data_IF_747876701978
#
_entry.id   IF_747876701978
#
_cell.length_a   1.000
_cell.length_b   1.000
_cell.length_c   1.000
_cell.angle_alpha   90.00
_cell.angle_beta   90.00
_cell.angle_gamma   90.00
#
_symmetry.space_group_name_H-M   'P 1'
#
loop_
_entity.id
_entity.type
_entity.pdbx_description
1 polymer ?
#
# COMPACT_ATOMS: atom_id res chain seq x y z
N UNK A 1 -9.35 66.19 27.29
CA UNK A 1 -8.30 65.18 27.65
C UNK A 1 -9.24 63.72 27.03
N UNK A 2 -8.63 63.41 25.96
CA UNK A 2 -8.89 62.18 25.21
C UNK A 2 -8.44 60.33 26.12
N UNK A 3 -9.60 59.92 26.11
CA UNK A 3 -9.21 58.66 27.05
C UNK A 3 -8.82 57.39 25.39
N UNK A 4 -7.46 56.79 24.99
CA UNK A 4 -7.35 55.98 24.30
C UNK A 4 -7.79 54.75 25.11
N UNK A 5 -8.67 53.51 24.52
CA UNK A 5 -8.84 53.16 24.69
C UNK A 5 -7.76 51.05 24.12
N UNK A 6 -7.06 51.22 24.76
CA UNK A 6 -6.62 50.11 24.33
C UNK A 6 -6.78 48.51 24.04
N UNK A 7 -7.55 48.23 23.10
CA UNK A 7 -8.32 47.09 22.94
C UNK A 7 -7.07 45.82 22.56
N UNK A 8 -6.61 44.88 23.30
CA UNK A 8 -5.32 44.12 23.15
C UNK A 8 -6.41 42.82 22.55
N UNK A 9 -6.09 42.76 20.80
CA UNK A 9 -6.27 41.72 20.20
C UNK A 9 -5.38 40.43 20.63
N UNK A 10 -6.12 39.68 21.51
CA UNK A 10 -5.19 38.15 21.52
C UNK A 10 -5.69 38.00 20.08
N UNK A 11 -4.54 37.93 18.95
CA UNK A 11 -5.07 37.08 17.97
C UNK A 11 -4.72 35.73 18.88
N UNK A 12 -5.67 34.41 18.57
CA UNK A 12 -5.70 33.04 19.12
C UNK A 12 -5.11 32.77 17.91
N UNK A 13 -3.71 32.45 17.16
CA UNK A 13 -3.54 31.87 16.19
C UNK A 13 -4.19 30.14 16.55
N UNK A 14 -5.17 29.91 16.13
CA UNK A 14 -5.43 28.89 15.64
C UNK A 14 -4.30 28.21 14.73
N UNK A 15 -3.37 27.88 15.26
CA UNK A 15 -2.36 27.03 14.87
C UNK A 15 -3.15 25.71 14.38
N UNK A 16 -3.19 25.75 12.98
CA UNK A 16 -3.00 24.05 12.67
C UNK A 16 -3.13 23.11 13.05
N UNK A 17 -3.85 22.31 13.90
CA UNK A 17 -3.41 21.14 14.31
C UNK A 17 -2.42 20.49 13.31
N UNK A 18 -1.60 20.23 13.37
CA UNK A 18 -0.49 19.27 12.62
C UNK A 18 -1.34 17.92 12.24
N UNK A 19 -2.23 17.56 11.80
CA UNK A 19 -2.56 16.10 11.55
C UNK A 19 -1.23 15.32 11.30
N UNK A 20 -1.45 13.85 11.38
CA UNK A 20 -0.75 13.32 11.40
C UNK A 20 0.51 13.36 10.29
N UNK A 21 1.48 13.48 10.93
CA UNK A 21 2.69 14.34 10.27
C UNK A 21 2.65 13.57 8.76
N UNK A 22 2.34 13.67 7.72
CA UNK A 22 2.08 13.41 6.61
C UNK A 22 3.50 12.03 6.45
N UNK A 23 2.62 10.61 6.23
CA UNK A 23 3.38 9.65 6.76
C UNK A 23 3.81 9.43 4.34
N UNK A 24 4.66 10.01 4.33
CA UNK A 24 5.36 10.27 2.94
C UNK A 24 6.33 9.89 2.64
N UNK A 25 6.87 9.41 1.59
CA UNK A 25 8.29 8.87 1.10
C UNK A 25 8.28 8.43 -0.52
N UNK A 26 8.87 9.79 -0.78
CA UNK A 26 9.53 9.74 -2.38
C UNK A 26 8.16 9.88 -3.17
N UNK A 27 7.50 10.80 -2.95
CA UNK A 27 6.63 11.74 -3.15
C UNK A 27 4.68 11.06 -3.25
N UNK A 28 4.61 9.84 -2.56
CA UNK A 28 3.49 9.37 -2.10
C UNK A 28 2.87 9.22 -0.54
N UNK A 29 2.14 9.33 -0.21
CA UNK A 29 1.96 9.48 1.11
C UNK A 29 0.53 8.08 1.38
N UNK A 30 0.85 7.92 2.53
CA UNK A 30 -0.73 6.94 3.28
C UNK A 30 -1.84 7.88 3.25
N UNK A 31 -2.80 7.03 2.93
CA UNK A 31 -4.12 7.37 2.90
C UNK A 31 -4.46 8.26 1.39
N UNK A 32 -3.39 8.58 0.52
CA UNK A 32 -3.05 8.98 -1.01
C UNK A 32 -4.44 8.11 -1.99
N UNK A 33 -5.63 8.64 -2.77
CA UNK A 33 -5.57 7.89 -3.71
C UNK A 33 -4.70 8.10 -4.70
N UNK A 34 -5.28 6.79 -5.46
CA UNK A 34 -3.98 6.48 -6.64
C UNK A 34 -4.07 6.75 -7.40
N UNK A 35 -4.81 7.32 -7.94
CA UNK A 35 -5.00 8.41 -9.04
C UNK A 35 -4.47 9.62 -8.82
N UNK A 36 -4.40 9.93 -7.98
CA UNK A 36 -3.61 11.40 -7.25
C UNK A 36 -2.32 11.28 -6.78
N UNK A 37 -1.63 9.78 -6.95
CA UNK A 37 -0.41 9.37 -7.33
C UNK A 37 0.59 9.65 -8.52
N UNK A 38 1.44 11.07 -8.35
CA UNK A 38 1.70 11.65 -9.50
C UNK A 38 4.08 10.57 -9.62
N UNK A 39 3.40 9.55 -9.91
CA UNK A 39 4.71 8.46 -9.68
C UNK A 39 4.84 7.81 -11.14
N UNK A 40 5.88 7.16 -11.53
CA UNK A 40 6.48 6.45 -12.62
C UNK A 40 6.39 5.03 -11.85
N UNK A 41 5.56 3.54 -12.50
CA UNK A 41 5.70 2.39 -11.95
C UNK A 41 6.65 1.91 -12.71
N UNK A 42 7.31 0.84 -11.86
CA UNK A 42 8.19 0.10 -13.02
C UNK A 42 7.08 -0.88 -13.09
N UNK A 43 7.53 -1.74 -14.84
CA UNK A 43 6.88 -2.31 -15.76
C UNK A 43 6.74 -3.86 -14.92
N UNK A 44 5.73 -4.96 -14.82
CA UNK A 44 5.45 -6.03 -14.59
C UNK A 44 5.67 -6.73 -15.50
N UNK A 45 6.79 -7.43 -15.86
CA UNK A 45 6.40 -8.61 -16.70
C UNK A 45 6.29 -9.70 -16.24
N UNK A 46 5.41 -10.23 -16.72
CA UNK A 46 5.48 -12.15 -16.79
C UNK A 46 6.48 -12.98 -17.58
N UNK A 47 6.75 -14.25 -16.89
CA UNK A 47 7.96 -14.74 -17.58
C UNK A 47 7.55 -15.89 -18.33
N UNK A 48 8.24 -16.07 -19.26
CA UNK A 48 7.46 -17.09 -20.40
C UNK A 48 6.71 -18.14 -19.45
N UNK A 49 7.24 -18.51 -19.04
CA UNK A 49 5.90 -19.91 -17.97
C UNK A 49 4.84 -19.47 -17.45
N UNK A 50 4.52 -18.17 -16.50
CA UNK A 50 3.40 -17.80 -16.06
C UNK A 50 2.80 -17.59 -17.21
N UNK A 51 3.15 -16.81 -18.02
CA UNK A 51 2.36 -17.10 -19.05
C UNK A 51 1.76 -17.87 -19.73
N UNK A 52 2.10 -19.40 -19.85
CA UNK A 52 2.02 -20.33 -20.39
C UNK A 52 0.62 -20.94 -19.13
N UNK A 53 1.17 -20.91 -17.72
CA UNK A 53 0.34 -21.49 -17.01
C UNK A 53 -0.98 -20.65 -16.89
N UNK A 54 -1.13 -19.39 -16.87
CA UNK A 54 -2.23 -17.99 -17.29
C UNK A 54 -2.90 -19.17 -18.83
N UNK A 55 -2.62 -19.01 -19.76
CA UNK A 55 -2.89 -19.20 -20.64
C UNK A 55 -3.95 -21.00 -20.57
N UNK A 56 -3.22 -21.80 -19.65
CA UNK A 56 -3.47 -22.74 -19.18
C UNK A 56 -4.78 -22.90 -18.22
N UNK A 57 -4.77 -21.94 -17.44
CA UNK A 57 -5.86 -21.76 -16.17
C UNK A 57 -7.01 -20.95 -17.20
N UNK A 58 -6.73 -20.07 -17.67
CA UNK A 58 -7.98 -19.30 -18.44
C UNK A 58 -8.74 -20.40 -19.48
N UNK A 59 -7.78 -21.15 -20.09
CA UNK A 59 -8.95 -21.66 -21.07
C UNK A 59 -9.60 -23.75 -20.41
N UNK A 60 -8.97 -23.84 -19.20
CA UNK A 60 -9.65 -24.69 -18.27
C UNK A 60 -11.13 -24.05 -17.31
N UNK A 61 -11.28 -22.90 -17.25
CA UNK A 61 -11.75 -22.49 -16.21
C UNK A 61 -12.64 -20.73 -17.07
N UNK A 62 -14.14 -20.54 -16.54
CA UNK A 62 -14.08 -19.22 -16.72
C UNK A 62 -13.51 -18.08 -15.80
N UNK A 63 -12.80 -17.08 -15.95
CA UNK A 63 -12.08 -16.34 -15.31
C UNK A 63 -12.96 -15.91 -14.39
N UNK A 64 -14.31 -15.13 -14.21
CA UNK A 64 -14.99 -15.11 -13.36
C UNK A 64 -15.04 -15.96 -12.01
N UNK A 65 -15.22 -16.92 -12.70
CA UNK A 65 -14.83 -18.21 -10.93
C UNK A 65 -14.03 -18.44 -10.67
N UNK A 66 -12.87 -17.72 -10.97
CA UNK A 66 -11.53 -17.82 -10.80
C UNK A 66 -11.41 -16.95 -9.70
N UNK A 67 -11.65 -15.68 -10.02
CA UNK A 67 -12.20 -14.46 -9.60
C UNK A 67 -12.72 -14.78 -8.01
N UNK A 68 -13.90 -15.51 -8.12
CA UNK A 68 -15.35 -15.93 -7.15
C UNK A 68 -14.82 -16.57 -6.35
N UNK A 69 -14.00 -17.57 -6.63
CA UNK A 69 -12.96 -18.26 -5.69
C UNK A 69 -11.92 -18.04 -4.83
N UNK A 70 -11.52 -16.70 -5.04
CA UNK A 70 -10.39 -16.22 -4.45
C UNK A 70 -11.19 -14.91 -4.10
N UNK A 71 -12.45 -15.10 -3.38
CA UNK A 71 -12.95 -13.79 -3.24
C UNK A 71 -12.13 -12.02 -3.23
N UNK A 72 -11.73 -12.29 -4.94
CA UNK A 72 -11.43 -10.68 -5.39
C UNK A 72 -12.79 -10.94 -6.67
N UNK A 73 -13.79 -10.12 -5.79
CA UNK A 73 -15.16 -10.22 -6.66
C UNK A 73 -15.07 -8.49 -7.34
N UNK A 74 -14.84 -8.52 -8.56
CA UNK A 74 -14.61 -7.53 -9.69
C UNK A 74 -15.92 -7.53 -10.68
N UNK A 75 -16.52 -6.51 -10.65
CA UNK A 75 -17.69 -6.58 -11.55
C UNK A 75 -17.11 -5.63 -12.81
N UNK A 76 -17.01 -6.38 -13.62
CA UNK A 76 -15.88 -5.88 -15.29
C UNK A 76 -16.28 -6.71 -16.62
N UNK A 77 -16.24 -6.49 -17.51
CA UNK A 77 -16.38 -7.64 -18.50
C UNK A 77 -15.31 -9.10 -18.87
N UNK A 78 -15.42 -9.80 -19.22
CA UNK A 78 -14.88 -10.75 -19.29
C UNK A 78 -13.34 -10.67 -19.78
N UNK A 79 -13.07 -9.85 -20.77
CA UNK A 79 -11.97 -9.49 -21.27
C UNK A 79 -10.93 -8.58 -20.30
N UNK A 80 -11.19 -7.96 -19.81
CA UNK A 80 -11.00 -6.88 -18.67
C UNK A 80 -10.62 -7.92 -17.67
N UNK A 81 -10.90 -8.97 -16.93
CA UNK A 81 -10.97 -9.76 -16.15
C UNK A 81 -9.95 -10.75 -16.63
N UNK A 82 -9.65 -11.24 -17.84
CA UNK A 82 -8.39 -12.12 -18.44
C UNK A 82 -7.46 -10.99 -18.01
N UNK A 83 -7.18 -9.90 -18.29
CA UNK A 83 -6.37 -9.22 -18.76
C UNK A 83 -5.99 -9.42 -16.99
N UNK A 84 -6.52 -9.03 -15.96
CA UNK A 84 -5.77 -8.45 -14.83
C UNK A 84 -5.74 -9.69 -14.55
N UNK A 85 -6.05 -10.39 -14.40
CA UNK A 85 -6.17 -12.25 -13.84
C UNK A 85 -4.49 -12.93 -13.39
N UNK A 86 -3.71 -12.57 -14.00
CA UNK A 86 -2.57 -12.84 -13.48
C UNK A 86 -1.52 -11.79 -12.84
N UNK A 87 -2.06 -10.88 -12.50
CA UNK A 87 -1.94 -8.97 -11.66
C UNK A 87 -2.63 -9.57 -10.46
N UNK A 88 -3.59 -9.65 -10.24
CA UNK A 88 -4.90 -9.22 -9.40
C UNK A 88 -4.96 -11.03 -8.42
N UNK A 89 -4.65 -11.85 -9.67
CA UNK A 89 -5.51 -13.09 -8.68
C UNK A 89 -3.69 -13.58 -8.23
N UNK A 90 -3.26 -13.89 -9.30
CA UNK A 90 -1.35 -14.81 -8.93
C UNK A 90 -0.52 -14.25 -7.96
N UNK A 91 -0.63 -12.77 -8.47
CA UNK A 91 0.58 -11.97 -8.06
C UNK A 91 0.55 -10.86 -6.79
N UNK A 92 -1.19 -10.31 -7.02
CA UNK A 92 -1.23 -8.88 -6.55
C UNK A 92 -0.68 -7.49 -6.66
N UNK A 93 0.13 -8.06 -7.43
CA UNK A 93 0.97 -6.35 -7.91
C UNK A 93 0.06 -5.75 -9.17
N UNK A 94 0.26 -4.86 -9.33
CA UNK A 94 0.35 -3.42 -10.08
C UNK A 94 1.35 -2.64 -10.96
N UNK A 95 1.03 -2.21 -11.77
CA UNK A 95 1.89 -1.38 -12.65
C UNK A 95 1.24 -0.16 -13.56
N UNK A 96 1.44 0.32 -14.21
CA UNK A 96 0.80 1.72 -14.83
C UNK A 96 -0.17 0.73 -15.99
N UNK A 97 -0.13 0.12 -16.77
CA UNK A 97 -0.39 -0.82 -17.24
C UNK A 97 -1.59 -1.80 -16.24
N UNK A 98 -1.44 -2.22 -15.68
CA UNK A 98 -2.59 -2.90 -14.75
C UNK A 98 -3.77 -1.52 -14.37
N UNK A 99 -3.04 -0.57 -13.31
CA UNK A 99 -3.99 0.43 -13.04
C UNK A 99 -4.38 1.23 -14.28
N UNK A 100 -4.58 1.02 -15.42
CA UNK A 100 -4.79 1.81 -16.43
C UNK A 100 -6.32 0.75 -16.84
N UNK A 101 -5.66 -0.62 -16.93
CA UNK A 101 -6.70 -1.92 -16.85
C UNK A 101 -7.97 -1.69 -15.79
N UNK A 102 -7.45 -1.34 -14.66
CA UNK A 102 -8.61 -1.37 -13.63
C UNK A 102 -9.63 -0.29 -13.78
N UNK A 103 -9.09 0.77 -14.94
CA UNK A 103 -10.13 1.58 -14.71
C UNK A 103 -11.69 0.82 -15.65
N UNK A 104 -11.57 -0.29 -16.26
CA UNK A 104 -12.18 -1.14 -17.33
C UNK A 104 -13.25 -1.87 -15.56
N UNK A 105 -13.00 -2.23 -14.38
CA UNK A 105 -13.56 -2.48 -13.71
C UNK A 105 -14.60 -1.61 -13.03
N UNK A 106 -16.10 -2.04 -13.50
CA UNK A 106 -17.20 -1.06 -12.81
C UNK A 106 -17.03 -0.97 -11.30
N UNK A 107 -17.51 -2.43 -10.65
CA UNK A 107 -17.04 -1.96 -9.24
C UNK A 107 -16.13 -2.87 -8.64
N UNK A 108 -15.87 -2.71 -7.68
CA UNK A 108 -14.75 -4.00 -6.71
C UNK A 108 -15.72 -3.99 -5.51
N UNK A 109 -16.21 -5.36 -5.20
CA UNK A 109 -17.13 -5.93 -4.07
C UNK A 109 -16.23 -6.42 -3.34
N UNK A 110 -15.31 -6.39 -3.39
CA UNK A 110 -14.27 -6.91 -1.92
C UNK A 110 -13.06 -6.30 -1.93
N UNK A 111 -12.59 -5.56 -0.68
CA UNK A 111 -11.04 -5.03 -0.58
C UNK A 111 -9.75 -5.38 -1.44
N UNK A 112 -10.02 -5.46 -2.79
CA UNK A 112 -8.82 -5.75 -3.39
C UNK A 112 -7.19 -5.11 -2.93
N UNK A 113 -6.41 -6.02 -2.82
CA UNK A 113 -4.82 -5.54 -2.26
C UNK A 113 -3.68 -5.27 -3.59
N UNK A 114 -3.57 -4.26 -3.64
CA UNK A 114 -2.33 -4.74 -5.11
C UNK A 114 -0.93 -3.76 -4.54
N UNK A 115 0.27 -4.41 -4.74
CA UNK A 115 1.27 -3.31 -4.61
C UNK A 115 2.42 -3.38 -5.61
N UNK A 116 2.77 -2.01 -6.02
CA UNK A 116 3.60 -1.55 -7.00
C UNK A 116 4.73 -1.32 -6.91
N UNK A 117 5.83 -1.33 -7.97
CA UNK A 117 6.92 -1.07 -7.32
C UNK A 117 7.27 0.22 -7.97
N UNK A 118 7.89 1.41 -7.52
CA UNK A 118 8.14 3.08 -7.80
C UNK A 118 9.28 2.77 -8.97
N UNK A 119 9.52 3.54 -9.99
CA UNK A 119 10.60 3.42 -10.18
C UNK A 119 11.16 4.49 -10.30
N UNK A 120 12.33 4.77 -8.85
CA UNK A 120 12.59 5.11 -8.25
C UNK A 120 14.80 5.09 -8.55
N UNK A 121 14.63 6.52 -9.04
CA UNK A 121 16.59 6.48 -8.82
C UNK A 121 17.62 6.57 -7.73
N UNK A 122 17.11 6.70 -6.54
CA UNK A 122 17.69 6.73 -5.67
C UNK A 122 18.12 5.92 -4.65
N UNK A 123 18.16 5.67 -3.29
CA UNK A 123 18.71 4.64 -2.92
C UNK A 123 17.96 3.86 -2.18
N UNK A 124 17.75 2.19 -3.40
CA UNK A 124 17.08 1.32 -2.86
C UNK A 124 15.63 1.49 -3.59
N UNK A 125 14.41 0.13 -2.99
CA UNK A 125 13.56 0.26 -3.94
C UNK A 125 12.41 0.62 -3.02
N UNK A 126 11.55 1.19 -3.52
CA UNK A 126 10.21 1.35 -2.83
C UNK A 126 8.57 0.80 -3.66
N UNK A 127 8.39 0.08 -2.88
CA UNK A 127 7.13 -0.21 -2.69
C UNK A 127 5.88 0.32 -2.60
N UNK A 128 4.58 0.59 -2.72
CA UNK A 128 3.52 1.24 -2.61
C UNK A 128 2.09 0.20 -3.10
N UNK A 129 1.86 0.07 -1.73
CA UNK A 129 0.59 -1.07 -1.39
C UNK A 129 -1.20 -0.24 -1.34
N UNK A 130 -1.84 -0.49 -2.08
CA UNK A 130 -3.17 0.32 -2.52
C UNK A 130 -4.18 -1.02 -1.75
N UNK A 131 -5.18 -0.48 -0.99
CA UNK A 131 -6.01 -1.18 -0.90
C UNK A 131 -7.60 -0.72 -1.73
N UNK A 132 -8.15 -1.38 -2.39
CA UNK A 132 -9.96 -0.92 -2.42
C UNK A 132 -10.92 -0.38 -1.51
N UNK A 133 -11.31 0.64 -0.83
CA UNK A 133 -11.85 0.72 -0.15
C UNK A 133 -13.37 1.46 -0.24
N UNK A 134 -14.44 1.72 0.39
CA UNK A 134 -15.37 2.79 0.35
C UNK A 134 -14.89 3.98 -0.02
N UNK A 135 -15.49 5.11 -0.76
CA UNK A 135 -15.88 6.10 -0.92
C UNK A 135 -16.91 6.93 0.34
N UNK A 136 -17.29 7.91 0.57
CA UNK A 136 -18.81 8.28 1.09
C UNK A 136 -20.07 7.98 0.20
N UNK A 137 -20.12 7.54 -0.47
CA UNK A 137 -20.63 7.13 -1.93
C UNK A 137 -21.15 5.25 -1.77
N UNK A 138 -20.31 4.71 -1.01
CA UNK A 138 -19.91 3.01 -0.68
C UNK A 138 -19.30 2.85 -2.80
N UNK A 139 -18.91 3.81 -3.22
CA UNK A 139 -18.37 3.39 -4.70
C UNK A 139 -16.76 3.05 -3.89
N UNK A 140 -16.15 2.44 -4.51
CA UNK A 140 -14.36 1.68 -4.47
C UNK A 140 -13.72 3.07 -4.91
N UNK A 141 -12.47 3.71 -4.05
CA UNK A 141 -11.51 4.14 -4.09
C UNK A 141 -10.54 3.55 -4.23
N UNK A 142 -9.10 3.29 -4.52
CA UNK A 142 -8.05 2.79 -4.31
C UNK A 142 -7.40 3.41 -2.96
N UNK A 143 -7.01 3.57 -2.17
CA UNK A 143 -5.81 3.95 -0.77
C UNK A 143 -4.59 3.71 -0.90
N UNK A 144 -3.85 4.57 -1.01
CA UNK A 144 -2.77 4.16 -0.40
C UNK A 144 -2.49 3.78 0.78
N UNK A 145 -2.46 2.35 1.33
CA UNK A 145 -2.60 1.38 2.66
C UNK A 145 -0.86 1.32 3.50
N UNK A 146 0.37 0.79 2.50
CA UNK A 146 1.18 0.98 2.85
C UNK A 146 2.39 1.64 1.93
N UNK A 147 3.64 1.72 2.70
CA UNK A 147 4.66 1.89 1.39
C UNK A 147 5.97 1.29 2.45
N UNK A 148 6.92 0.53 1.16
CA UNK A 148 8.18 -0.07 1.85
C UNK A 148 9.05 0.61 1.19
N UNK A 149 10.22 1.12 1.84
CA UNK A 149 11.68 1.22 0.88
C UNK A 149 12.87 0.16 1.34
N UNK A 150 13.15 -0.43 0.63
CA UNK A 150 14.19 -1.64 1.26
C UNK A 150 15.30 -0.64 0.45
N UNK A 151 16.15 -0.52 1.45
CA UNK A 151 17.76 -0.32 1.63
C UNK A 151 18.87 -1.21 1.45
N UNK A 152 19.51 -1.41 0.23
CA UNK A 152 20.80 -2.37 -0.66
C UNK A 152 21.94 -2.57 1.08
N UNK A 153 21.18 -2.95 2.18
CA UNK A 153 21.79 -2.87 3.74
C UNK A 153 21.34 -4.43 4.03
N UNK A 154 22.03 -5.54 4.21
CA UNK A 154 21.75 -6.50 4.84
C UNK A 154 22.12 -6.34 6.02
N UNK A 155 21.29 -7.51 7.23
CA UNK A 155 21.32 -7.97 8.27
C UNK A 155 23.04 -8.21 8.40
N UNK A 156 23.28 -7.36 9.82
CA UNK A 156 25.01 -7.58 9.56
C UNK A 156 25.46 -9.14 9.86
N UNK A 157 24.44 -10.02 10.65
CA UNK A 157 24.94 -11.16 11.11
C UNK A 157 24.98 -12.02 9.54
N UNK A 158 24.35 -11.76 7.96
CA UNK A 158 24.37 -11.95 7.07
C UNK A 158 25.46 -11.42 5.97
N UNK A 159 25.65 -10.09 6.02
CA UNK A 159 26.88 -9.38 5.23
C UNK A 159 27.91 -8.58 6.38
N UNK A 160 28.57 -8.73 7.10
CA UNK A 160 29.62 -8.17 8.30
C UNK A 160 29.93 -6.79 7.78
N UNK A 161 30.65 -6.34 6.49
CA UNK A 161 30.70 -5.40 5.97
C UNK A 161 29.57 -4.06 6.25
N UNK A 162 27.97 -4.38 5.58
CA UNK A 162 27.52 -3.36 5.97
C UNK A 162 27.50 -2.68 7.45
N UNK A 163 28.00 -2.93 8.38
CA UNK A 163 27.43 -2.56 10.44
C UNK A 163 27.59 -1.01 9.84
N UNK A 164 28.39 -0.36 8.90
CA UNK A 164 28.69 1.01 9.39
C UNK A 164 27.51 1.58 8.44
N UNK A 165 27.43 0.91 7.43
CA UNK A 165 26.08 1.61 7.02
C UNK A 165 24.51 1.57 7.29
N UNK A 166 24.14 0.26 8.42
CA UNK A 166 23.47 0.25 8.99
C UNK A 166 22.76 1.29 9.55
N UNK A 167 24.14 1.45 10.95
CA UNK A 167 24.28 2.11 12.01
C UNK A 167 24.36 3.64 11.21
N UNK A 168 24.79 4.13 10.44
CA UNK A 168 24.26 5.54 9.76
C UNK A 168 23.05 5.33 9.36
N UNK A 169 22.37 4.78 8.52
CA UNK A 169 21.00 4.71 7.88
C UNK A 169 19.90 4.74 8.62
N UNK A 170 20.47 4.03 10.01
CA UNK A 170 19.52 4.05 11.19
C UNK A 170 19.30 5.22 11.93
N UNK A 171 20.42 5.98 12.15
CA UNK A 171 20.59 7.29 12.47
C UNK A 171 20.17 8.39 11.90
N UNK A 172 20.22 8.26 10.37
CA UNK A 172 19.82 9.09 9.68
C UNK A 172 18.14 9.01 9.45
N UNK A 173 17.03 7.75 9.25
CA UNK A 173 15.66 8.02 9.90
C UNK A 173 15.68 8.04 10.60
N UNK A 174 16.35 7.58 11.71
CA UNK A 174 15.23 8.05 13.41
C UNK A 174 15.41 9.71 13.33
N UNK A 175 16.33 10.15 12.75
CA UNK A 175 16.13 12.43 12.45
C UNK A 175 15.04 12.45 12.21
N UNK A 176 14.71 11.78 10.63
CA UNK A 176 13.88 11.84 9.88
C UNK A 176 12.08 11.22 10.41
N UNK A 177 12.25 10.22 11.05
CA UNK A 177 10.70 9.68 11.82
C UNK A 177 11.13 9.20 13.26
N UNK A 178 11.37 10.26 14.32
CA UNK A 178 11.25 9.93 15.48
C UNK A 178 10.75 8.88 16.28
N UNK A 179 9.24 8.54 15.54
CA UNK A 179 8.15 8.01 16.61
C UNK A 179 8.57 6.59 15.44
N UNK A 180 8.74 6.48 14.97
CA UNK A 180 9.77 4.98 14.21
C UNK A 180 10.23 3.70 15.18
N UNK A 181 9.38 2.82 15.13
CA UNK A 181 9.84 2.00 15.81
C UNK A 181 10.75 0.77 15.09
N UNK A 182 11.85 0.08 15.96
CA UNK A 182 13.11 -0.42 15.35
C UNK A 182 12.91 -1.78 15.96
N UNK A 183 12.30 -2.87 14.68
CA UNK A 183 12.04 -4.58 14.82
C UNK A 183 13.03 -5.43 14.42
N UNK A 184 13.56 -6.68 15.16
CA UNK A 184 14.25 -7.56 14.51
C UNK A 184 13.71 -8.00 12.98
N UNK A 185 12.54 -8.59 12.89
CA UNK A 185 11.77 -8.87 12.14
C UNK A 185 10.24 -8.71 11.37
N UNK A 186 10.20 -7.95 10.45
CA UNK A 186 9.14 -7.41 10.41
C UNK A 186 8.09 -8.20 9.41
N UNK A 187 8.03 -9.71 9.18
CA UNK A 187 7.03 -10.52 9.45
C UNK A 187 6.34 -11.35 10.65
N UNK A 188 7.46 -11.45 11.48
CA UNK A 188 7.17 -12.03 12.83
C UNK A 188 7.20 -11.03 13.80
N UNK A 189 6.79 -9.88 13.59
CA UNK A 189 6.58 -8.66 14.11
C UNK A 189 4.96 -8.87 14.61
N UNK A 190 4.74 -10.50 15.22
CA UNK A 190 3.75 -10.55 15.85
C UNK A 190 3.54 -9.42 16.96
N UNK A 191 2.11 -9.08 17.64
CA UNK A 191 1.95 -7.67 18.27
C UNK A 191 2.66 -8.25 19.73
N UNK A 192 3.87 -8.54 20.30
CA UNK A 192 3.99 -8.80 21.31
C UNK A 192 4.39 -7.80 22.36
N UNK A 193 4.36 -6.59 21.58
CA UNK A 193 3.92 -5.14 22.01
C UNK A 193 3.04 -4.46 21.73
N UNK A 194 2.13 -3.39 22.41
CA UNK A 194 1.48 -2.31 21.34
C UNK A 194 1.79 -1.47 20.53
N UNK A 195 3.23 -1.32 21.04
CA UNK A 195 4.11 -0.41 20.69
C UNK A 195 4.45 -0.48 18.99
N UNK A 196 4.77 -2.39 18.76
CA UNK A 196 4.58 -2.24 17.45
C UNK A 196 3.24 -2.84 16.57
N UNK A 197 2.58 -3.07 17.47
CA UNK A 197 0.88 -3.18 16.61
C UNK A 197 0.44 -1.68 15.94
N UNK A 198 0.67 -0.77 16.69
CA UNK A 198 0.00 0.79 16.36
C UNK A 198 1.46 1.63 16.14
N UNK A 199 2.52 1.28 15.77
CA UNK A 199 3.69 1.97 15.14
C UNK A 199 2.94 2.50 13.67
N UNK A 200 2.67 3.20 13.13
CA UNK A 200 2.63 3.84 11.50
C UNK A 200 3.92 3.61 11.08
N UNK A 201 5.37 3.78 11.51
CA UNK A 201 6.77 3.56 10.65
C UNK A 201 7.18 2.34 11.38
N UNK A 202 7.85 1.53 10.91
CA UNK A 202 8.57 0.28 11.32
C UNK A 202 10.08 0.02 10.79
N UNK A 203 11.24 -0.17 11.21
CA UNK A 203 12.44 -0.29 10.69
C UNK A 203 12.83 -1.75 10.78
N UNK A 204 13.18 -2.60 10.07
CA UNK A 204 13.68 -3.64 10.13
C UNK A 204 14.10 -4.60 8.88
N UNK A 205 14.20 -5.95 9.60
CA UNK A 205 14.55 -6.83 8.33
C UNK A 205 13.65 -8.07 7.88
N UNK A 206 13.42 -8.30 6.58
CA UNK A 206 12.09 -9.31 6.61
C UNK A 206 12.91 -10.63 6.58
N UNK A 207 12.89 -11.32 7.29
CA UNK A 207 13.26 -12.75 7.52
C UNK A 207 12.43 -14.07 6.99
N UNK A 208 12.35 -14.59 5.56
CA UNK A 208 11.79 -15.82 5.28
C UNK A 208 12.71 -16.88 5.20
N UNK A 209 11.69 -17.85 5.60
CA UNK A 209 12.59 -18.92 5.98
C UNK A 209 13.84 -19.35 4.69
N UNK A 210 13.65 -18.96 3.18
CA UNK A 210 14.59 -19.51 2.64
C UNK A 210 15.46 -17.77 1.38
N UNK A 211 14.52 -16.70 2.12
CA UNK A 211 14.93 -14.96 1.91
C UNK A 211 15.10 -14.17 2.99
N UNK A 212 16.59 -13.64 3.26
CA UNK A 212 16.45 -12.71 3.72
C UNK A 212 16.67 -11.56 3.03
N UNK A 213 15.75 -10.55 3.47
CA UNK A 213 15.42 -9.17 2.82
C UNK A 213 16.13 -7.64 3.42
N UNK A 214 17.01 -6.91 2.64
CA UNK A 214 17.34 -6.43 3.14
C UNK A 214 16.95 -5.21 4.16
N UNK A 215 17.49 -4.42 4.77
CA UNK A 215 16.72 -3.22 5.72
C UNK A 215 15.76 -2.41 4.86
N UNK A 216 14.35 -2.58 5.70
CA UNK A 216 13.56 -1.88 5.14
C UNK A 216 12.49 -1.04 6.10
N UNK A 217 12.06 0.02 5.94
CA UNK A 217 11.10 0.99 6.08
C UNK A 217 9.95 0.68 5.58
N UNK A 218 8.87 0.28 6.83
CA UNK A 218 7.78 0.26 6.49
C UNK A 218 6.98 0.99 6.77
N UNK A 219 6.07 2.14 6.49
CA UNK A 219 5.15 3.28 6.45
C UNK A 219 3.22 2.51 6.46
N UNK A 220 2.57 2.13 7.52
CA UNK A 220 1.41 1.63 7.18
C UNK A 220 0.13 2.96 7.77
N UNK A 221 -1.06 2.77 7.04
CA UNK A 221 -2.03 3.05 7.53
C UNK A 221 -2.01 2.40 8.77
N UNK A 222 -2.65 3.04 10.14
CA UNK A 222 -3.16 2.27 11.29
C UNK A 222 -4.49 2.57 11.22
N UNK A 223 -5.41 3.35 10.74
CA UNK A 223 -6.66 3.45 10.98
C UNK A 223 -7.46 2.45 10.75
N UNK A 224 -8.60 2.33 11.45
CA UNK A 224 -9.68 1.26 11.06
C UNK A 224 -10.23 1.38 9.72
N UNK A 225 -9.71 0.70 9.19
CA UNK A 225 -10.24 0.93 7.50
C UNK A 225 -11.47 0.41 7.24
N UNK A 226 -12.47 0.82 6.86
CA UNK A 226 -13.90 0.15 6.33
C UNK A 226 -13.13 -0.76 5.17
N UNK A 227 -13.71 -2.05 5.08
CA UNK A 227 -13.80 -2.88 4.03
C UNK A 227 -15.03 -2.41 3.15
N UNK A 228 -14.94 -3.18 2.17
CA UNK A 228 -15.89 -2.87 0.75
C UNK A 228 -16.45 -4.43 1.42
N UNK A 229 -16.17 -5.37 1.66
CA UNK A 229 -17.64 -6.48 1.79
C UNK A 229 -18.63 -5.66 2.71
N UNK A 230 -18.21 -4.95 4.21
CA UNK A 230 -19.33 -4.22 4.79
C UNK A 230 -20.37 -3.16 4.41
N UNK A 231 -20.35 -2.64 2.71
CA UNK A 231 -20.92 -1.63 2.15
C UNK A 231 -21.24 -2.17 0.92
N UNK A 232 -20.62 -3.73 0.66
CA UNK A 232 -20.88 -4.25 -1.46
C UNK A 232 -22.36 -4.34 -1.02
N UNK A 233 -23.04 -5.00 -0.41
CA UNK A 233 -24.29 -4.97 0.11
C UNK A 233 -25.27 -3.52 -0.30
N UNK A 234 -24.50 -2.77 -0.30
CA UNK A 234 -25.24 -0.96 -0.49
C UNK A 234 -24.64 -1.01 -1.82
N UNK A 235 -23.97 -1.38 -2.71
CA UNK A 235 -23.66 -0.99 -4.53
C UNK A 235 -24.84 -1.95 -5.38
N UNK A 236 -25.15 -1.18 -6.14
CA UNK A 236 -26.11 -1.94 -7.11
C UNK A 236 -25.89 -3.19 -7.75
N UNK A 237 -24.68 -2.70 -8.56
CA UNK A 237 -23.59 -3.70 -9.25
C UNK A 237 -23.39 -4.64 -8.85
N UNK A 238 -22.95 -4.82 -7.49
CA UNK A 238 -22.63 -6.02 -6.62
C UNK A 238 -23.08 -6.55 -6.07
N UNK A 239 -24.85 -6.32 -5.97
CA UNK A 239 -25.91 -7.09 -4.93
C UNK A 239 -26.49 -7.90 -6.84
N UNK A 240 -26.35 -7.35 -8.08
CA UNK A 240 -27.02 -7.60 -9.03
C UNK A 240 -26.00 -8.81 -9.70
N UNK A 241 -24.96 -8.84 -9.33
CA UNK A 241 -23.70 -9.67 -9.68
C UNK A 241 -23.45 -10.96 -9.26
N UNK A 242 -23.72 -10.84 -7.56
CA UNK A 242 -23.48 -11.27 -6.79
C UNK A 242 -24.33 -11.85 -5.69
N UNK A 243 -25.20 -11.47 -5.66
CA UNK A 243 -26.69 -11.41 -4.24
C UNK A 243 -25.82 -10.98 -3.55
N UNK A 244 -24.88 -9.68 -2.95
CA UNK A 244 -24.78 -9.60 -1.91
C UNK A 244 -26.03 -8.32 -1.32
#
# INVERSE_FOLDING_TARGET
MKRALLISLFSVMLMPSAHAADLCLEGVCIGQDIREVNAQWRPVTLQPQEQVDVRNMLANQPVKQIFDQRNELLVAPEAVLKDLYPFVIRRQIFDGEVLNKLKGVQAFCTSTTLTGELKYQGDGRVFVTFRAMPDENGNAQLRVIAIEKQFDIMAFSLRPQDRDKDKAKRKELKAQYPEMVETRDLDTARPNSAEVSFASTLLGYRFLSDVSIPLTLRMRDTADLQMMEDVAGNNVLCKQTYGL
#
